data_IF_180615745270
#
_entry.id   IF_180615745270
#
_cell.length_a   1.000
_cell.length_b   1.000
_cell.length_c   1.000
_cell.angle_alpha   90.00
_cell.angle_beta   90.00
_cell.angle_gamma   90.00
#
_symmetry.space_group_name_H-M   'P 1'
#
loop_
_entity.id
_entity.type
_entity.pdbx_description
1 polymer ?
#
# COMPACT_ATOMS: atom_id res chain seq x y z
N UNK A 1 19.33 -26.67 -7.15
CA UNK A 1 19.06 -25.71 -7.77
C UNK A 1 19.99 -25.07 -8.35
N UNK A 2 20.68 -24.92 -9.64
CA UNK A 2 21.69 -24.21 -10.31
C UNK A 2 21.09 -23.51 -11.09
N UNK A 3 21.46 -22.18 -10.79
CA UNK A 3 20.80 -20.61 -11.37
C UNK A 3 20.85 -20.55 -12.37
N UNK A 4 20.32 -21.07 -13.21
CA UNK A 4 20.79 -20.38 -15.34
C UNK A 4 19.49 -20.25 -15.30
N UNK A 5 18.65 -20.98 -15.33
CA UNK A 5 16.95 -21.39 -16.09
C UNK A 5 16.16 -20.97 -15.40
N UNK A 6 15.32 -19.55 -15.42
CA UNK A 6 14.21 -19.62 -15.12
C UNK A 6 12.79 -19.89 -16.13
N UNK A 7 12.44 -21.44 -16.13
CA UNK A 7 11.85 -22.10 -17.19
C UNK A 7 10.48 -21.42 -17.22
N UNK A 8 10.02 -20.61 -16.87
CA UNK A 8 8.15 -19.74 -16.19
C UNK A 8 8.96 -18.35 -15.65
N UNK A 9 9.38 -17.33 -16.03
CA UNK A 9 9.18 -16.14 -15.80
C UNK A 9 8.09 -15.13 -16.65
N UNK A 10 7.11 -15.30 -16.11
CA UNK A 10 6.09 -14.59 -16.50
C UNK A 10 6.23 -13.16 -15.45
N UNK A 11 6.54 -12.13 -16.48
CA UNK A 11 6.44 -11.00 -15.15
C UNK A 11 5.40 -10.90 -14.93
N UNK A 12 4.91 -10.45 -13.82
CA UNK A 12 3.57 -10.22 -13.08
C UNK A 12 3.12 -8.58 -13.43
N UNK A 13 3.93 -8.13 -14.13
CA UNK A 13 4.18 -6.49 -14.39
C UNK A 13 4.71 -6.36 -15.93
N UNK A 14 4.08 -6.29 -16.82
CA UNK A 14 4.04 -5.55 -18.26
C UNK A 14 3.89 -4.25 -18.05
N UNK A 15 4.13 -3.50 -18.02
CA UNK A 15 3.98 -1.76 -18.27
C UNK A 15 3.87 -0.69 -16.90
N UNK A 16 3.98 -0.77 -15.69
CA UNK A 16 4.62 -0.10 -14.86
C UNK A 16 5.72 0.40 -14.70
N UNK A 17 5.78 1.87 -15.15
CA UNK A 17 6.72 2.64 -15.51
C UNK A 17 7.70 3.22 -14.27
N UNK A 18 9.12 3.20 -14.58
CA UNK A 18 9.87 3.61 -13.57
C UNK A 18 9.62 4.19 -12.33
N UNK A 19 9.25 5.11 -12.31
CA UNK A 19 8.69 6.44 -11.04
C UNK A 19 7.79 5.49 -10.42
N UNK A 20 7.46 4.44 -10.70
CA UNK A 20 6.37 3.73 -9.89
C UNK A 20 6.94 2.85 -8.47
N UNK A 21 6.83 2.79 -7.73
CA UNK A 21 7.38 1.52 -6.64
C UNK A 21 6.45 1.10 -5.78
N UNK A 22 6.71 0.12 -5.46
CA UNK A 22 5.46 -1.53 -4.46
C UNK A 22 5.84 -0.18 -3.06
N UNK A 23 4.74 -0.25 -2.34
CA UNK A 23 4.52 0.53 -0.72
C UNK A 23 4.18 -0.28 0.11
N UNK A 24 3.63 -1.36 -0.61
CA UNK A 24 2.67 -2.70 0.17
C UNK A 24 2.31 -3.52 -0.43
N UNK A 25 1.68 -4.68 0.00
CA UNK A 25 1.21 -6.03 -0.46
C UNK A 25 0.20 -6.51 0.44
N UNK A 26 -1.41 -6.21 0.84
CA UNK A 26 -1.81 -7.30 1.44
C UNK A 26 -3.05 -7.03 0.83
N UNK A 27 -4.17 -7.74 1.81
CA UNK A 27 -5.47 -7.74 1.34
C UNK A 27 -6.14 -6.52 1.92
N UNK A 28 -6.95 -5.91 0.82
CA UNK A 28 -7.26 -4.30 0.43
C UNK A 28 -8.91 -4.62 0.44
N UNK A 29 -9.82 -5.55 -0.22
CA UNK A 29 -11.19 -5.70 -0.21
C UNK A 29 -11.63 -6.19 -0.23
N UNK A 30 -11.07 -7.81 1.19
CA UNK A 30 -11.38 -8.95 1.77
C UNK A 30 -11.84 -9.78 1.34
N UNK A 31 -10.82 -10.36 -0.16
CA UNK A 31 -11.17 -11.57 -0.34
C UNK A 31 -9.99 -13.02 -0.20
N UNK A 32 -9.22 -12.20 0.75
CA UNK A 32 -8.07 -13.23 1.49
C UNK A 32 -6.72 -13.30 0.41
N UNK A 33 -6.93 -12.10 -0.55
CA UNK A 33 -5.52 -12.33 -1.88
C UNK A 33 -5.19 -11.16 -0.92
N UNK A 34 -3.48 -10.91 -2.08
CA UNK A 34 -2.74 -9.69 -1.70
C UNK A 34 -2.90 -9.15 -2.96
N UNK A 35 -3.51 -7.74 -2.48
CA UNK A 35 -3.49 -6.39 -3.21
C UNK A 35 -2.26 -5.62 -3.34
N UNK A 36 -2.10 -4.74 -4.19
CA UNK A 36 -0.70 -3.70 -4.65
C UNK A 36 -0.90 -2.40 -4.23
N UNK A 37 -0.08 -1.94 -3.01
CA UNK A 37 -0.19 -0.59 -3.28
C UNK A 37 0.96 0.21 -4.14
N UNK A 38 0.75 0.75 -4.72
CA UNK A 38 2.01 1.37 -5.77
C UNK A 38 2.09 2.97 -5.06
N UNK A 39 3.38 3.64 -5.44
CA UNK A 39 3.32 5.31 -5.21
C UNK A 39 4.36 5.24 -6.31
N UNK A 40 3.71 6.94 -7.03
CA UNK A 40 5.14 7.13 -8.02
C UNK A 40 5.62 8.16 -6.85
N UNK A 41 7.04 8.93 -8.28
CA UNK A 41 7.79 9.75 -8.03
C UNK A 41 6.91 11.20 -7.23
N UNK A 42 5.80 11.25 -7.91
CA UNK A 42 5.37 12.53 -7.87
C UNK A 42 4.08 13.01 -6.56
N UNK A 43 3.68 11.58 -6.13
CA UNK A 43 2.87 11.18 -4.72
C UNK A 43 2.12 10.98 -5.18
N UNK A 44 1.48 10.33 -6.30
CA UNK A 44 0.27 9.43 -6.81
C UNK A 44 0.53 8.17 -6.10
N UNK A 45 -1.06 7.55 -5.57
CA UNK A 45 -0.94 6.60 -4.80
C UNK A 45 -1.82 5.38 -5.14
N UNK A 46 -1.71 4.49 -6.04
CA UNK A 46 -2.64 3.43 -6.74
C UNK A 46 -2.79 2.01 -6.06
N UNK A 47 -3.85 1.56 -6.09
CA UNK A 47 -4.05 0.22 -5.87
C UNK A 47 -4.26 -0.50 -6.66
N UNK A 48 -3.66 -1.94 -7.06
CA UNK A 48 -4.01 -3.16 -8.18
C UNK A 48 -4.91 -4.19 -7.15
N UNK A 49 -5.89 -4.91 -7.47
CA UNK A 49 -6.28 -5.85 -6.72
C UNK A 49 -6.37 -6.79 -7.61
N UNK A 50 -5.59 -8.26 -7.03
CA UNK A 50 -4.91 -8.90 -7.72
C UNK A 50 -5.90 -10.51 -7.37
N UNK A 51 -5.72 -11.13 -8.43
CA UNK A 51 -6.20 -12.40 -8.70
C UNK A 51 -5.10 -13.17 -9.01
N UNK A 52 -4.29 -13.54 -7.61
CA UNK A 52 -2.88 -14.33 -8.39
C UNK A 52 -2.15 -13.76 -9.17
N UNK A 53 -1.76 -14.30 -10.03
CA UNK A 53 -1.02 -13.27 -11.27
C UNK A 53 -1.76 -11.97 -11.70
N UNK A 54 -3.05 -12.29 -12.11
CA UNK A 54 -3.82 -11.21 -12.50
C UNK A 54 -4.65 -9.98 -12.12
N UNK A 55 -4.01 -8.88 -12.76
CA UNK A 55 -5.32 -7.47 -12.00
C UNK A 55 -6.62 -7.76 -12.21
N UNK A 56 -7.40 -7.55 -11.04
CA UNK A 56 -9.13 -7.81 -11.73
C UNK A 56 -9.75 -6.53 -11.23
N UNK A 57 -8.74 -5.39 -10.82
CA UNK A 57 -9.36 -4.01 -10.27
C UNK A 57 -8.52 -3.17 -9.58
N UNK A 58 -8.46 -1.62 -9.73
CA UNK A 58 -7.87 -0.81 -9.34
C UNK A 58 -8.35 0.44 -9.86
N UNK A 59 -7.66 1.62 -9.00
CA UNK A 59 -7.69 2.82 -9.06
C UNK A 59 -6.32 3.61 -8.20
N UNK A 60 -6.76 4.94 -8.60
CA UNK A 60 -6.26 6.21 -8.02
C UNK A 60 -6.63 5.92 -6.71
N UNK A 61 -5.79 6.40 -5.49
CA UNK A 61 -6.20 6.56 -4.20
C UNK A 61 -5.75 8.08 -3.66
N UNK A 62 -5.18 8.34 -3.94
CA UNK A 62 -4.33 10.19 -3.62
C UNK A 62 -3.44 10.38 -4.72
N UNK A 63 -3.73 11.96 -4.64
CA UNK A 63 -2.76 12.61 -5.81
C UNK A 63 -2.19 13.63 -4.94
N UNK A 64 -0.69 13.64 -5.75
CA UNK A 64 0.59 14.03 -4.99
C UNK A 64 0.87 13.94 -3.86
N UNK A 65 0.55 12.59 -3.05
CA UNK A 65 0.82 12.71 -1.53
C UNK A 65 2.30 12.71 -0.90
N UNK A 66 2.60 13.89 -0.18
CA UNK A 66 4.07 14.21 -0.21
C UNK A 66 4.91 12.69 0.21
N UNK A 67 6.15 12.62 0.12
CA UNK A 67 7.16 11.83 0.31
C UNK A 67 7.64 11.11 2.09
N UNK A 68 7.54 12.65 2.48
CA UNK A 68 8.24 12.38 4.04
C UNK A 68 6.81 11.41 4.79
N UNK A 69 5.36 11.29 3.71
CA UNK A 69 4.41 10.48 4.76
C UNK A 69 4.74 8.75 3.71
N UNK A 70 5.48 7.76 5.11
CA UNK A 70 5.08 6.60 4.29
C UNK A 70 4.62 5.69 4.76
N UNK A 71 4.25 4.25 4.37
CA UNK A 71 3.75 3.22 4.92
C UNK A 71 4.06 2.99 6.04
N UNK A 72 3.44 3.00 7.54
CA UNK A 72 3.67 2.32 8.49
C UNK A 72 3.95 0.92 8.91
N UNK A 73 2.75 0.61 7.99
CA UNK A 73 2.12 -0.65 8.64
C UNK A 73 0.69 -0.50 7.83
N UNK A 74 0.70 -1.90 7.21
CA UNK A 74 -1.31 -2.42 7.01
C UNK A 74 -1.39 -3.35 7.71
N UNK A 75 -2.90 -2.98 7.80
CA UNK A 75 -3.84 -4.25 8.96
C UNK A 75 -4.90 -3.95 9.17
N UNK A 76 -6.16 -4.66 9.58
CA UNK A 76 -7.73 -4.15 9.77
C UNK A 76 -7.62 -4.07 11.15
N UNK A 77 -7.72 -2.35 10.96
CA UNK A 77 -7.80 -1.69 12.27
C UNK A 77 -9.09 -1.34 12.61
N UNK A 78 -10.16 -1.80 11.91
CA UNK A 78 -11.94 -1.54 11.87
C UNK A 78 -12.43 -2.34 12.19
N UNK A 79 -12.11 -4.05 11.75
CA UNK A 79 -12.51 -5.32 11.62
C UNK A 79 -13.59 -5.58 10.97
N UNK A 80 -13.45 -4.88 10.08
CA UNK A 80 -14.46 -4.95 8.60
C UNK A 80 -14.03 -5.87 7.62
N UNK A 81 -12.99 -6.68 7.74
CA UNK A 81 -12.22 -7.98 7.39
C UNK A 81 -11.22 -7.16 5.67
N UNK A 82 -11.11 -6.06 6.18
CA UNK A 82 -9.96 -5.35 4.67
C UNK A 82 -9.07 -4.82 5.52
N UNK A 83 -7.68 -4.87 4.97
CA UNK A 83 -7.04 -4.19 5.40
C UNK A 83 -6.71 -2.95 5.30
N UNK A 84 -6.21 -2.16 6.15
CA UNK A 84 -6.35 -0.34 6.64
C UNK A 84 -4.68 -0.01 6.21
N UNK A 85 -4.64 1.49 6.61
CA UNK A 85 -3.01 1.90 5.94
C UNK A 85 -2.88 2.74 6.75
N UNK A 86 -1.83 2.64 8.18
CA UNK A 86 -1.25 3.51 8.56
C UNK A 86 -0.14 4.04 8.00
N UNK A 87 -0.20 5.63 7.86
CA UNK A 87 1.18 6.26 6.63
C UNK A 87 1.71 7.46 8.44
N UNK A 88 3.03 7.04 8.44
CA UNK A 88 4.01 7.56 8.98
C UNK A 88 4.56 9.10 8.53
N UNK A 89 4.10 10.58 9.17
CA UNK A 89 5.02 11.69 9.05
C UNK A 89 6.58 11.40 9.46
N UNK A 90 7.25 11.09 8.84
CA UNK A 90 9.08 10.93 9.01
C UNK A 90 9.64 12.42 9.89
N UNK A 91 8.62 13.54 9.10
CA UNK A 91 9.70 14.53 9.67
C UNK A 91 8.61 15.12 11.00
N UNK A 92 7.74 14.61 11.62
CA UNK A 92 7.33 15.06 12.86
C UNK A 92 6.42 13.80 13.62
N UNK A 93 6.62 12.79 12.81
CA UNK A 93 6.32 11.52 13.89
C UNK A 93 4.83 11.41 13.75
N UNK A 94 3.52 12.35 13.19
CA UNK A 94 2.55 12.21 13.20
C UNK A 94 2.15 10.90 11.96
N UNK A 95 0.93 10.21 12.98
CA UNK A 95 0.16 9.22 12.14
C UNK A 95 -1.38 9.48 11.78
N UNK A 96 -1.29 8.59 10.78
CA UNK A 96 -2.43 9.19 9.74
C UNK A 96 -3.40 7.73 8.93
N UNK A 97 -4.45 7.51 9.30
CA UNK A 97 -5.03 6.33 8.81
C UNK A 97 -5.90 6.48 7.90
N UNK A 98 -5.69 5.63 6.43
CA UNK A 98 -6.66 5.33 5.70
C UNK A 98 -7.37 3.92 5.79
N UNK A 99 -8.64 4.28 5.99
CA UNK A 99 -9.88 2.95 5.99
C UNK A 99 -10.16 2.66 4.86
N UNK A 100 -9.73 1.55 3.94
CA UNK A 100 -9.93 0.96 3.22
C UNK A 100 -10.97 0.10 2.42
N UNK A 101 -11.51 0.36 1.66
CA UNK A 101 -12.80 -0.72 1.27
C UNK A 101 -12.31 -0.74 -0.55
N UNK A 102 -11.63 -1.80 -0.71
CA UNK A 102 -11.12 -1.97 -2.18
C UNK A 102 -10.02 -0.74 -2.75
N UNK A 103 -10.78 -0.29 -3.90
CA UNK A 103 -10.19 0.35 -4.16
C UNK A 103 -10.44 2.31 -3.71
N UNK A 104 -11.04 2.03 -2.73
CA UNK A 104 -11.88 3.62 -2.01
C UNK A 104 -11.41 3.48 -1.24
N UNK A 105 -11.20 5.01 -0.30
CA UNK A 105 -11.09 5.25 1.06
C UNK A 105 -12.45 5.47 1.89
N UNK A 106 -12.64 4.35 2.80
CA UNK A 106 -14.28 4.70 3.24
C UNK A 106 -14.27 5.45 4.35
N UNK A 107 -12.89 6.06 5.23
CA UNK A 107 -12.54 6.69 6.00
C UNK A 107 -10.79 7.16 6.28
N UNK A 108 -10.97 7.94 6.65
CA UNK A 108 -9.21 8.59 7.45
C UNK A 108 -9.39 9.97 8.15
N UNK A 109 -8.09 9.58 9.08
CA UNK A 109 -7.79 10.87 10.07
C UNK A 109 -6.30 10.18 10.74
N UNK A 110 -6.42 11.32 11.43
CA UNK A 110 -5.03 11.17 12.29
C UNK A 110 -5.01 10.17 13.60
N UNK A 111 -4.30 9.39 14.11
CA UNK A 111 -4.42 8.44 15.15
C UNK A 111 -3.29 9.02 16.23
N UNK A 112 -2.40 9.87 15.64
CA UNK A 112 -1.51 10.44 16.64
C UNK A 112 -0.64 11.87 16.33
N UNK A 113 -1.01 12.37 16.34
CA UNK A 113 0.17 13.55 16.23
C UNK A 113 1.58 13.70 17.29
N UNK A 114 2.70 13.98 16.24
CA UNK A 114 4.09 14.02 17.24
C UNK A 114 4.50 12.84 17.92
N UNK A 115 4.65 11.83 17.13
CA UNK A 115 5.14 10.22 17.40
C UNK A 115 5.97 10.42 18.00
N UNK A 116 7.44 10.27 18.74
CA UNK A 116 8.53 10.20 19.47
C UNK A 116 9.12 9.28 18.02
N UNK A 117 10.36 9.67 18.02
CA UNK A 117 11.21 8.63 16.84
C UNK A 117 11.92 7.97 17.47
N UNK A 118 11.99 6.97 18.62
CA UNK A 118 12.01 6.07 19.50
C UNK A 118 11.17 5.19 19.36
N UNK A 119 10.04 5.15 18.86
CA UNK A 119 8.50 4.22 18.95
C UNK A 119 8.32 3.64 17.58
N UNK A 120 8.53 2.79 17.44
CA UNK A 120 8.18 1.47 16.54
C UNK A 120 6.99 0.65 16.59
N UNK A 121 6.25 0.81 15.86
CA UNK A 121 5.01 -0.66 16.09
C UNK A 121 5.50 -1.89 16.25
N UNK A 122 5.06 -2.82 17.07
CA UNK A 122 5.64 -4.46 17.07
C UNK A 122 4.69 -5.23 16.15
#
# INVERSE_FOLDING_TARGET
>A
MDGKDIKSGGFVIKGMRPEWTIRAVDDLNGDKKADIVWQNTDGDVVIWLMDGIKIVGGGLLSHGMPNIWQILVVADYNGDGKNDILWKNTANGDVYAWFMDGVAISDKGYVVMGMPPDWQAK
#
